data_IF_360215538251
#
_entry.id   IF_360215538251
#
_cell.length_a   1.000
_cell.length_b   1.000
_cell.length_c   1.000
_cell.angle_alpha   90.00
_cell.angle_beta   90.00
_cell.angle_gamma   90.00
#
_symmetry.space_group_name_H-M   'P 1'
#
loop_
_entity.id
_entity.type
_entity.pdbx_description
1 polymer ?
#
# COMPACT_ATOMS: atom_id res chain seq x y z
N UNK A 1 -22.23 7.40 -5.76
CA UNK A 1 -22.23 8.21 -4.68
C UNK A 1 -20.65 9.12 -4.38
N UNK A 2 -21.10 10.54 -4.86
CA UNK A 2 -19.90 11.68 -5.22
C UNK A 2 -19.37 11.83 -3.19
N UNK A 3 -18.48 11.29 -3.61
CA UNK A 3 -18.35 11.71 -1.83
C UNK A 3 -17.15 12.91 -1.88
N UNK A 4 -18.11 13.91 -0.70
CA UNK A 4 -17.75 15.39 -0.50
C UNK A 4 -15.93 15.22 0.36
N UNK A 5 -15.02 16.12 -0.75
CA UNK A 5 -13.69 16.02 0.37
C UNK A 5 -13.93 16.45 1.35
N UNK A 6 -13.05 15.93 2.33
CA UNK A 6 -13.07 16.39 3.46
C UNK A 6 -13.77 15.24 4.45
N UNK A 7 -14.69 13.97 3.93
CA UNK A 7 -15.44 12.87 4.72
C UNK A 7 -14.41 11.91 4.97
N UNK A 8 -13.97 11.87 6.45
CA UNK A 8 -13.19 10.81 6.92
C UNK A 8 -13.91 9.58 6.90
N UNK A 9 -12.99 8.76 6.13
CA UNK A 9 -13.58 7.09 5.65
C UNK A 9 -13.13 6.47 7.32
N UNK A 10 -13.97 5.70 7.70
CA UNK A 10 -13.37 4.68 8.99
C UNK A 10 -13.13 3.57 8.63
N UNK A 11 -11.79 2.93 9.02
CA UNK A 11 -11.14 1.97 8.23
C UNK A 11 -12.14 0.94 8.37
N UNK A 12 -13.14 0.92 9.23
CA UNK A 12 -14.23 -0.06 9.73
C UNK A 12 -15.12 0.05 8.35
N UNK A 13 -15.18 1.07 7.77
CA UNK A 13 -16.21 1.00 6.45
C UNK A 13 -15.49 1.08 5.22
N UNK A 14 -14.20 0.78 5.21
CA UNK A 14 -13.06 0.77 4.04
C UNK A 14 -13.57 -0.89 3.93
N UNK A 15 -14.28 -1.29 2.56
CA UNK A 15 -14.90 -2.70 2.16
C UNK A 15 -14.24 -2.75 0.72
N UNK A 16 -13.87 -3.52 0.53
CA UNK A 16 -13.67 -4.03 -1.32
C UNK A 16 -15.02 -4.14 -1.86
N UNK A 17 -14.89 -4.04 -3.16
CA UNK A 17 -16.32 -4.07 -4.02
C UNK A 17 -17.33 -4.62 -3.70
N UNK A 18 -18.20 -4.53 -2.81
CA UNK A 18 -19.06 -5.32 -2.66
C UNK A 18 -20.39 -4.75 -3.30
N UNK A 19 -20.92 -5.81 -4.50
CA UNK A 19 -22.05 -5.32 -4.92
C UNK A 19 -23.28 -4.59 -4.21
N UNK A 20 -23.37 -3.47 -4.62
CA UNK A 20 -24.53 -2.40 -3.75
C UNK A 20 -25.67 -3.01 -3.64
N UNK A 21 -25.68 -3.24 -1.97
CA UNK A 21 -26.41 -3.85 -1.36
C UNK A 21 -26.36 -2.73 0.30
N UNK A 22 -25.32 -1.81 0.07
CA UNK A 22 -25.56 -0.98 1.38
C UNK A 22 -24.92 0.21 0.99
N UNK A 23 -25.63 0.74 1.63
CA UNK A 23 -24.60 2.85 1.60
C UNK A 23 -23.68 2.72 2.80
N UNK A 24 -23.40 2.15 3.12
CA UNK A 24 -22.67 1.81 4.42
C UNK A 24 -20.88 1.66 4.04
N UNK A 25 -20.57 1.24 2.88
CA UNK A 25 -19.80 0.90 2.29
C UNK A 25 -18.67 1.65 1.47
N UNK A 26 -17.68 1.86 1.61
CA UNK A 26 -16.60 2.74 0.85
C UNK A 26 -15.73 1.60 -0.26
N UNK A 27 -15.71 2.12 -1.22
CA UNK A 27 -14.54 1.27 -2.54
C UNK A 27 -13.28 2.35 -2.26
N UNK A 28 -12.17 1.62 -2.22
CA UNK A 28 -11.14 2.23 -2.41
C UNK A 28 -10.81 3.19 -3.42
N UNK A 29 -11.52 3.03 -4.60
CA UNK A 29 -11.22 3.85 -5.49
C UNK A 29 -11.70 5.35 -5.32
N UNK A 30 -12.89 5.24 -3.89
CA UNK A 30 -13.35 6.38 -3.29
C UNK A 30 -11.74 7.70 -2.74
N UNK A 31 -10.77 6.35 -2.20
CA UNK A 31 -9.57 7.12 -2.13
C UNK A 31 -9.25 8.23 -3.07
N UNK A 32 -9.26 7.82 -4.41
CA UNK A 32 -8.81 8.50 -5.65
C UNK A 32 -9.53 9.99 -5.94
N UNK A 33 -10.55 10.16 -5.35
CA UNK A 33 -11.41 11.25 -5.20
C UNK A 33 -10.64 12.51 -5.08
N UNK A 34 -10.15 13.44 -6.23
CA UNK A 34 -9.42 14.71 -6.08
C UNK A 34 -10.07 15.33 -4.87
N UNK A 35 -9.09 15.70 -3.47
CA UNK A 35 -9.60 16.56 -2.61
C UNK A 35 -9.37 15.60 -1.36
N UNK A 36 -9.38 14.83 -1.41
CA UNK A 36 -9.49 13.89 -0.10
C UNK A 36 -8.66 13.27 0.35
N UNK A 37 -6.82 13.47 -0.08
CA UNK A 37 -5.44 13.51 0.16
C UNK A 37 -5.23 15.05 -0.56
N UNK A 38 -4.69 16.02 0.47
CA UNK A 38 -3.76 16.61 -0.08
C UNK A 38 -2.20 16.14 -0.07
N UNK A 39 -1.79 16.23 -1.15
CA UNK A 39 -0.32 15.78 -1.59
C UNK A 39 0.64 16.60 -1.53
N UNK A 40 1.97 16.00 -0.84
CA UNK A 40 3.83 16.33 -0.75
C UNK A 40 3.79 16.15 -1.78
N UNK A 41 4.09 17.51 -2.63
CA UNK A 41 5.05 17.77 -3.91
C UNK A 41 5.92 16.83 -4.32
N UNK A 42 6.91 17.07 -3.08
CA UNK A 42 7.94 16.36 -3.06
C UNK A 42 8.16 14.77 -3.40
N UNK A 43 7.13 14.35 -2.41
CA UNK A 43 7.30 12.91 -2.31
C UNK A 43 6.56 12.36 -3.59
N UNK A 44 5.70 13.29 -4.31
CA UNK A 44 4.95 12.49 -5.45
C UNK A 44 5.92 12.43 -6.96
N UNK A 45 6.70 13.58 -6.89
CA UNK A 45 7.40 13.54 -7.75
C UNK A 45 8.67 13.13 -7.64
N UNK A 46 9.78 13.16 -6.90
CA UNK A 46 10.88 12.86 -6.25
C UNK A 46 10.93 11.31 -6.03
N UNK A 47 10.00 10.59 -5.42
CA UNK A 47 10.28 9.79 -4.95
C UNK A 47 9.04 8.47 -5.05
N UNK A 48 7.74 8.83 -5.29
CA UNK A 48 6.53 7.86 -5.40
C UNK A 48 7.00 7.01 -7.62
N UNK A 49 7.53 8.11 -8.55
CA UNK A 49 7.31 7.28 -9.48
C UNK A 49 8.36 5.96 -9.16
N UNK A 50 9.46 5.99 -8.14
CA UNK A 50 9.75 4.62 -8.76
C UNK A 50 9.02 3.52 -7.15
N UNK A 51 8.56 3.87 -6.55
CA UNK A 51 7.77 3.30 -5.99
C UNK A 51 6.21 2.54 -7.03
N UNK A 52 5.83 3.33 -8.05
CA UNK A 52 4.91 2.73 -8.52
C UNK A 52 5.09 2.28 -9.38
N UNK A 53 6.47 2.35 -9.79
CA UNK A 53 6.93 0.85 -11.12
C UNK A 53 7.74 -0.32 -10.46
N UNK A 54 7.37 0.02 -9.22
CA UNK A 54 8.37 -1.26 -8.66
C UNK A 54 7.45 -2.60 -8.60
N UNK A 55 8.09 -3.70 -9.17
CA UNK A 55 7.23 -5.20 -9.41
C UNK A 55 6.46 -5.54 -8.51
N UNK A 56 6.65 -5.25 -6.77
CA UNK A 56 5.91 -5.85 -5.53
C UNK A 56 4.32 -5.24 -5.81
N UNK A 57 4.77 -3.74 -6.42
CA UNK A 57 3.74 -2.69 -6.17
C UNK A 57 2.35 -3.11 -6.95
N UNK A 58 2.45 -3.36 -8.11
CA UNK A 58 1.48 -4.06 -9.03
C UNK A 58 -0.10 -3.06 -8.83
N UNK A 59 0.09 -2.08 -9.10
CA UNK A 59 -0.98 -1.22 -8.90
C UNK A 59 -1.91 -1.83 -9.86
N UNK A 60 -1.84 -1.56 -11.33
CA UNK A 60 -2.51 -2.21 -11.96
C UNK A 60 -3.50 -3.50 -12.11
N UNK A 61 -3.20 -4.25 -10.99
CA UNK A 61 -3.81 -5.62 -10.75
C UNK A 61 -4.46 -5.27 -8.84
N UNK A 62 -4.34 -4.34 -8.84
CA UNK A 62 -4.98 -3.86 -7.60
C UNK A 62 -6.58 -4.87 -7.33
N UNK A 63 -7.54 -4.20 -8.17
CA UNK A 63 -8.68 -5.08 -7.98
C UNK A 63 -8.55 -6.51 -8.39
N UNK A 64 -7.67 -6.55 -8.93
CA UNK A 64 -7.86 -8.73 -9.08
C UNK A 64 -7.52 -9.37 -7.72
N UNK A 65 -6.19 -8.17 -6.97
CA UNK A 65 -5.98 -8.48 -5.80
C UNK A 65 -6.75 -8.69 -5.11
N UNK A 66 -7.77 -7.61 -4.74
CA UNK A 66 -9.01 -7.22 -3.75
C UNK A 66 -9.97 -8.27 -3.85
N UNK A 67 -10.50 -8.16 -5.10
CA UNK A 67 -11.10 -9.73 -5.05
C UNK A 67 -11.03 -11.11 -4.80
N UNK A 68 -9.76 -11.26 -5.29
CA UNK A 68 -8.77 -12.43 -3.82
C UNK A 68 -8.87 -12.46 -2.92
N UNK A 69 -8.57 -10.82 -2.10
CA UNK A 69 -8.58 -11.38 -0.45
C UNK A 69 -9.93 -11.06 -0.15
N UNK A 70 -10.81 -10.75 -0.83
CA UNK A 70 -12.54 -10.85 -0.14
C UNK A 70 -13.00 -12.56 -0.20
N UNK A 71 -12.18 -13.44 -1.41
CA UNK A 71 -12.65 -15.06 -1.43
C UNK A 71 -11.77 -15.47 0.04
N UNK A 72 -10.34 -14.88 0.00
CA UNK A 72 -10.26 -15.86 1.00
C UNK A 72 -10.58 -15.33 2.53
N UNK A 73 -10.94 -13.91 2.86
CA UNK A 73 -11.28 -13.41 3.80
C UNK A 73 -13.09 -13.97 4.10
N UNK A 74 -14.07 -14.35 3.42
CA UNK A 74 -14.97 -15.19 3.65
C UNK A 74 -14.68 -16.37 3.93
N UNK A 75 -13.41 -17.14 3.04
CA UNK A 75 -13.14 -18.97 3.67
C UNK A 75 -13.20 -18.34 5.15
N UNK A 76 -12.42 -17.74 5.61
CA UNK A 76 -12.13 -17.19 6.96
C UNK A 76 -13.29 -17.24 8.02
N UNK A 77 -14.13 -16.20 7.53
CA UNK A 77 -15.39 -15.91 8.51
C UNK A 77 -16.78 -17.45 8.19
N UNK A 78 -16.19 -18.23 7.05
CA UNK A 78 -17.37 -19.55 7.35
C UNK A 78 -16.48 -20.08 8.23
N UNK A 79 -15.02 -20.23 8.52
CA UNK A 79 -14.30 -21.50 9.41
C UNK A 79 -14.49 -20.95 10.49
N UNK A 80 -14.41 -19.35 10.59
CA UNK A 80 -14.63 -19.24 12.37
C UNK A 80 -15.73 -18.85 12.37
N UNK A 81 -17.07 -18.61 11.82
CA UNK A 81 -18.35 -18.84 12.57
C UNK A 81 -19.90 -19.43 12.21
N UNK A 82 -18.96 -20.20 11.29
CA UNK A 82 -19.90 -21.41 10.41
C UNK A 82 -19.39 -22.62 10.05
N UNK A 83 -19.08 -22.95 11.52
CA UNK A 83 -18.33 -24.59 11.14
C UNK A 83 -17.35 -24.72 9.99
N UNK A 84 -16.97 -24.01 9.23
CA UNK A 84 -16.29 -24.42 7.58
C UNK A 84 -17.35 -24.97 7.26
N UNK A 85 -18.31 -24.34 7.22
CA UNK A 85 -19.52 -24.32 5.94
C UNK A 85 -19.30 -23.51 4.51
N UNK A 86 -19.52 -23.87 3.94
CA UNK A 86 -19.26 -23.18 2.48
C UNK A 86 -21.10 -22.21 2.41
N UNK A 87 -21.06 -21.01 2.20
CA UNK A 87 -22.66 -20.18 2.14
C UNK A 87 -21.91 -19.58 0.56
N UNK A 88 -23.09 -18.53 0.57
CA UNK A 88 -23.22 -17.98 -0.70
C UNK A 88 -22.28 -17.14 -1.04
N UNK A 89 -21.98 -16.50 0.10
CA UNK A 89 -20.84 -15.27 -0.31
C UNK A 89 -19.81 -15.72 -0.06
N UNK A 90 -19.57 -17.23 0.21
CA UNK A 90 -18.16 -17.75 -0.42
C UNK A 90 -18.23 -17.93 -1.93
N UNK A 91 -19.03 -18.87 -2.64
CA UNK A 91 -19.61 -18.38 -3.96
C UNK A 91 -19.46 -17.67 -4.76
N UNK A 92 -19.81 -16.57 -4.55
CA UNK A 92 -20.07 -15.31 -5.11
C UNK A 92 -18.71 -14.69 -5.23
N UNK A 93 -17.91 -14.57 -3.95
CA UNK A 93 -16.37 -14.31 -3.90
C UNK A 93 -15.55 -14.92 -4.79
N UNK A 94 -15.27 -16.47 -4.72
CA UNK A 94 -14.99 -17.09 -5.62
C UNK A 94 -15.21 -17.00 -7.31
N UNK A 95 -16.42 -16.63 -7.27
CA UNK A 95 -16.76 -16.00 -9.15
C UNK A 95 -16.11 -15.54 -9.10
N UNK A 96 -16.46 -14.09 -8.39
CA UNK A 96 -15.53 -12.87 -8.97
C UNK A 96 -14.23 -12.92 -8.66
N UNK A 97 -13.35 -13.48 -7.97
CA UNK A 97 -12.19 -13.79 -8.05
C UNK A 97 -11.80 -14.40 -8.74
N UNK A 98 -12.20 -15.46 -9.02
CA UNK A 98 -11.68 -16.43 -10.49
C UNK A 98 -11.92 -15.86 -12.02
N UNK A 99 -12.38 -14.70 -11.95
CA UNK A 99 -12.53 -13.45 -13.36
C UNK A 99 -10.95 -13.49 -13.63
N UNK A 100 -9.69 -12.91 -12.20
CA UNK A 100 -8.79 -12.53 -12.61
C UNK A 100 -7.55 -13.59 -11.82
N UNK A 101 -6.90 -13.72 -12.79
CA UNK A 101 -5.45 -14.68 -13.02
C UNK A 101 -4.36 -13.90 -11.43
N UNK A 102 -3.92 -14.63 -10.56
CA UNK A 102 -3.27 -14.45 -9.77
C UNK A 102 -1.76 -13.71 -10.25
N UNK A 103 -1.69 -14.77 -11.23
CA UNK A 103 -0.18 -14.67 -12.23
C UNK A 103 -0.25 -13.20 -12.41
N UNK A 104 -0.95 -13.09 -13.27
CA UNK A 104 -1.11 -11.31 -14.05
C UNK A 104 -1.05 -10.23 -13.01
N UNK A 105 -1.64 -10.41 -11.47
CA UNK A 105 -1.20 -9.78 -10.66
C UNK A 105 0.48 -10.01 -10.00
N UNK A 106 1.31 -11.08 -10.37
CA UNK A 106 2.73 -11.44 -10.52
C UNK A 106 3.17 -12.11 -9.30
N UNK A 107 1.80 -12.94 -8.91
CA UNK A 107 1.93 -13.96 -8.08
C UNK A 107 2.22 -15.31 -8.63
N UNK A 108 3.68 -16.00 -8.69
CA UNK A 108 4.30 -17.10 -9.43
C UNK A 108 3.49 -18.21 -9.49
N UNK A 109 1.95 -18.22 -9.43
CA UNK A 109 1.23 -19.28 -9.36
C UNK A 109 -0.50 -18.54 -8.89
N UNK A 110 -1.11 -19.09 -9.57
CA UNK A 110 -3.00 -19.62 -9.59
C UNK A 110 -3.50 -20.10 -7.62
N UNK A 111 -4.36 -20.30 -7.56
CA UNK A 111 -5.04 -20.55 -6.73
C UNK A 111 -5.61 -21.94 -7.55
N UNK A 112 -5.64 -22.78 -7.20
CA UNK A 112 -5.36 -24.46 -7.68
C UNK A 112 -6.89 -25.32 -6.73
N UNK A 113 -7.34 -24.43 -5.45
CA UNK A 113 -8.60 -25.44 -4.89
C UNK A 113 -9.57 -25.19 -5.94
N UNK A 114 -10.29 -26.06 -5.20
CA UNK A 114 -11.89 -26.78 -6.27
C UNK A 114 -13.00 -25.35 -6.35
N UNK A 115 -13.37 -25.30 -6.57
CA UNK A 115 -14.47 -24.18 -6.60
C UNK A 115 -15.76 -24.63 -5.27
N UNK A 116 -16.03 -23.61 -4.76
CA UNK A 116 -16.41 -24.24 -3.74
C UNK A 116 -17.86 -23.94 -3.76
N UNK A 117 -18.45 -25.53 -3.28
CA UNK A 117 -19.83 -25.83 -3.28
C UNK A 117 -21.02 -25.32 -2.16
N UNK A 118 -21.90 -25.04 -2.54
CA UNK A 118 -22.64 -23.90 -1.52
C UNK A 118 -23.29 -25.86 -0.43
N UNK A 119 -23.47 -25.54 0.89
CA UNK A 119 -23.22 -26.18 1.81
C UNK A 119 -22.56 -27.24 2.29
N UNK A 120 -21.15 -27.15 1.08
CA UNK A 120 -19.93 -28.44 1.44
C UNK A 120 -19.12 -27.68 2.31
N UNK A 121 -18.11 -28.81 2.85
CA UNK A 121 -17.23 -28.11 3.95
C UNK A 121 -15.93 -27.68 3.07
N UNK A 122 -15.19 -26.43 3.66
CA UNK A 122 -14.14 -25.51 2.68
C UNK A 122 -13.01 -26.57 3.14
N UNK A 123 -12.53 -26.79 1.74
CA UNK A 123 -11.39 -27.62 1.48
C UNK A 123 -10.51 -26.93 0.91
N UNK A 124 -9.68 -26.06 1.76
CA UNK A 124 -8.63 -25.07 1.56
C UNK A 124 -7.03 -25.54 1.64
N UNK A 125 -6.24 -26.05 0.78
CA UNK A 125 -4.59 -26.88 0.91
C UNK A 125 -3.88 -25.68 1.35
N UNK A 126 -3.23 -26.54 2.06
CA UNK A 126 -1.75 -24.88 2.63
C UNK A 126 -1.30 -24.43 1.77
N UNK A 127 -0.96 -24.93 0.39
CA UNK A 127 -0.08 -24.14 -0.46
C UNK A 127 -0.87 -22.79 -1.25
N UNK A 128 -2.52 -22.92 -1.40
CA UNK A 128 -3.10 -22.11 -1.84
C UNK A 128 -3.94 -20.95 -0.51
N UNK A 129 -3.41 -21.71 0.90
CA UNK A 129 -3.62 -20.48 2.18
C UNK A 129 -2.82 -19.93 1.97
N UNK A 130 -0.88 -20.32 1.20
CA UNK A 130 -0.01 -19.21 1.31
C UNK A 130 0.18 -18.19 0.43
N UNK A 131 -0.58 -18.41 -0.76
CA UNK A 131 -1.39 -17.67 -2.06
C UNK A 131 -2.01 -16.26 -0.86
N UNK A 132 -2.68 -16.09 -0.16
CA UNK A 132 -3.35 -15.12 0.67
C UNK A 132 -1.95 -14.39 0.91
N UNK A 133 -1.15 -14.75 2.02
CA UNK A 133 -0.15 -14.13 2.80
C UNK A 133 1.12 -13.07 1.09
N UNK A 134 0.66 -13.86 0.21
CA UNK A 134 1.07 -12.92 -1.57
C UNK A 134 0.53 -11.75 -1.63
N UNK A 135 -0.66 -11.92 -1.85
CA UNK A 135 -1.83 -11.38 -1.71
C UNK A 135 -1.79 -9.45 -1.08
N UNK A 136 -1.67 -10.28 -0.13
CA UNK A 136 -2.06 -8.98 1.72
C UNK A 136 -0.72 -8.11 1.33
N UNK A 137 0.37 -8.78 1.32
CA UNK A 137 1.87 -8.21 1.05
C UNK A 137 2.00 -7.30 -0.18
N UNK A 138 1.17 -7.91 -1.45
CA UNK A 138 1.03 -7.19 -2.83
C UNK A 138 0.38 -5.49 -2.18
N UNK A 139 -0.86 -6.37 -2.04
CA UNK A 139 -1.88 -5.32 -1.63
C UNK A 139 -1.35 -3.82 -0.79
N UNK A 140 -0.75 -3.92 0.51
CA UNK A 140 0.25 -3.52 1.50
C UNK A 140 1.37 -2.58 -0.09
N UNK A 141 1.87 -3.01 -0.44
CA UNK A 141 2.97 -2.37 -1.23
C UNK A 141 2.04 -1.55 -2.20
N UNK A 142 1.53 -2.04 -2.31
CA UNK A 142 0.31 -1.23 -3.96
C UNK A 142 -0.38 0.00 -3.54
N UNK A 143 -0.98 0.09 -2.38
CA UNK A 143 -1.46 1.48 -1.43
C UNK A 143 0.02 2.10 -0.92
N UNK A 144 0.93 1.84 -0.15
CA UNK A 144 2.17 2.02 0.27
C UNK A 144 2.79 3.44 -0.63
N UNK A 145 2.79 2.57 -2.29
CA UNK A 145 3.45 3.54 -3.46
C UNK A 145 2.33 4.24 -4.00
N UNK A 146 0.94 3.71 -3.81
CA UNK A 146 -0.12 4.76 -4.14
C UNK A 146 -0.22 5.97 -3.38
N UNK A 147 -0.57 5.42 -1.73
CA UNK A 147 -1.04 6.81 -1.22
C UNK A 147 0.53 7.21 -0.27
N UNK A 148 1.70 6.84 -0.98
CA UNK A 148 3.22 7.72 -0.16
C UNK A 148 3.24 9.28 -0.24
N UNK A 149 2.61 9.54 -1.35
CA UNK A 149 2.52 10.94 -1.38
C UNK A 149 1.60 11.65 -0.54
N UNK A 150 0.61 11.78 0.55
CA UNK A 150 0.33 12.21 1.02
C UNK A 150 0.90 13.28 2.03
N UNK A 151 0.17 14.25 2.18
CA UNK A 151 1.06 15.03 3.59
C UNK A 151 1.30 15.05 4.84
N UNK A 152 -0.01 13.60 4.82
CA UNK A 152 1.10 12.97 6.48
C UNK A 152 1.98 11.74 6.21
N UNK A 153 2.07 11.61 5.11
CA UNK A 153 2.97 10.37 4.72
C UNK A 153 4.33 11.35 5.11
N UNK A 154 4.41 12.24 4.40
CA UNK A 154 5.54 13.49 4.58
C UNK A 154 5.43 13.90 5.93
N UNK A 155 4.99 14.29 6.85
CA UNK A 155 4.95 14.30 8.13
C UNK A 155 5.58 13.05 8.77
N UNK A 156 5.47 12.02 8.89
CA UNK A 156 5.71 10.77 9.06
C UNK A 156 6.87 10.36 9.14
N UNK A 157 7.84 11.03 7.61
CA UNK A 157 8.74 10.81 7.15
C UNK A 157 9.92 11.69 7.81
N UNK A 158 9.52 13.25 7.46
CA UNK A 158 9.92 14.40 8.57
C UNK A 158 10.09 14.29 10.03
N UNK A 159 9.20 13.20 10.57
CA UNK A 159 9.41 13.16 12.03
C UNK A 159 10.41 12.07 12.15
N UNK A 160 10.23 10.95 11.12
CA UNK A 160 11.73 9.93 11.06
C UNK A 160 13.04 10.47 11.06
N UNK A 161 13.11 11.54 10.43
CA UNK A 161 14.30 11.85 10.07
C UNK A 161 14.92 12.76 10.79
N UNK A 162 14.38 13.39 11.53
CA UNK A 162 14.85 14.00 13.17
C UNK A 162 15.01 13.52 13.75
N UNK A 163 14.00 12.01 14.38
CA UNK A 163 14.65 10.89 15.24
C UNK A 163 16.07 10.56 14.73
N UNK A 164 15.98 10.09 13.44
CA UNK A 164 17.03 9.58 13.19
C UNK A 164 18.27 10.69 13.36
N UNK A 165 18.18 11.98 13.62
CA UNK A 165 19.15 12.83 13.61
C UNK A 165 19.52 12.80 14.96
N UNK A 166 18.70 13.13 15.84
CA UNK A 166 18.49 13.05 17.32
C UNK A 166 19.29 11.50 17.93
N UNK A 167 19.72 10.32 17.43
CA UNK A 167 20.56 9.66 17.69
C UNK A 167 21.76 9.62 17.29
N UNK A 168 21.76 10.05 15.85
CA UNK A 168 23.03 10.17 14.82
C UNK A 168 23.12 11.70 14.29
N UNK A 169 23.65 12.68 14.94
CA UNK A 169 24.00 13.73 14.70
C UNK A 169 24.04 14.14 13.29
N UNK A 170 24.10 14.49 12.26
CA UNK A 170 24.68 15.23 10.89
C UNK A 170 26.18 15.63 11.11
N UNK A 171 27.44 15.25 10.24
CA UNK A 171 28.66 16.14 10.32
C UNK A 171 28.00 18.05 9.96
N UNK A 172 28.80 18.58 10.73
CA UNK A 172 28.41 19.99 10.38
C UNK A 172 29.12 20.49 9.42
N UNK A 173 30.10 20.24 8.76
CA UNK A 173 30.95 20.78 7.13
C UNK A 173 31.35 19.11 6.61
N UNK A 174 31.05 19.61 5.41
CA UNK A 174 32.04 18.35 4.46
C UNK A 174 32.17 19.13 2.87
N UNK A 175 32.82 18.90 1.95
CA UNK A 175 32.99 19.04 0.84
C UNK A 175 32.09 18.42 0.07
N UNK A 176 31.90 19.06 -1.35
CA UNK A 176 30.49 19.03 -1.69
C UNK A 176 30.15 17.28 -1.59
N UNK A 177 31.07 16.55 -2.37
CA UNK A 177 30.51 15.28 -2.79
C UNK A 177 30.56 14.55 -1.30
N UNK A 178 31.18 14.70 -0.20
CA UNK A 178 30.73 13.87 0.70
C UNK A 178 29.52 14.57 1.21
N UNK A 179 29.23 15.86 1.01
CA UNK A 179 27.52 15.98 1.37
C UNK A 179 26.37 15.71 0.45
N UNK A 180 26.72 15.43 -0.60
CA UNK A 180 25.81 14.78 -1.21
C UNK A 180 25.72 13.50 -1.40
N UNK A 181 27.19 12.32 -1.14
CA UNK A 181 27.33 11.29 -0.28
C UNK A 181 26.41 10.73 0.65
N UNK A 182 26.78 11.69 1.79
CA UNK A 182 26.35 11.58 2.96
C UNK A 182 24.16 11.42 3.11
N UNK A 183 24.01 12.48 2.59
CA UNK A 183 22.50 12.97 2.51
C UNK A 183 21.74 11.94 1.70
N UNK A 184 22.51 11.46 0.40
CA UNK A 184 22.03 10.06 -0.31
C UNK A 184 21.66 8.94 0.84
N UNK A 185 22.66 8.71 1.55
CA UNK A 185 22.97 7.29 2.03
C UNK A 185 21.73 7.79 3.79
N UNK A 186 21.83 8.81 4.26
CA UNK A 186 20.83 9.00 5.03
C UNK A 186 19.23 8.96 4.45
N UNK A 187 18.69 9.55 3.46
CA UNK A 187 17.88 9.72 3.31
C UNK A 187 17.24 8.14 3.07
N UNK A 188 18.07 7.08 2.02
CA UNK A 188 17.66 6.09 1.74
C UNK A 188 17.82 4.63 2.90
N UNK A 189 18.65 5.05 3.96
CA UNK A 189 18.97 4.09 5.40
C UNK A 189 17.93 4.78 6.15
N UNK A 190 17.63 6.19 6.78
CA UNK A 190 16.86 6.65 7.94
C UNK A 190 15.31 6.98 7.34
N UNK A 191 15.43 7.22 5.97
CA UNK A 191 14.38 7.84 5.58
C UNK A 191 13.31 6.36 4.99
N UNK A 192 14.23 5.57 4.37
CA UNK A 192 13.69 4.59 3.52
C UNK A 192 13.06 5.12 2.33
N UNK A 193 13.93 6.07 1.74
CA UNK A 193 13.46 6.75 -0.01
C UNK A 193 15.08 7.38 -0.35
N UNK A 194 14.46 6.65 -1.95
CA UNK A 194 15.50 7.20 -3.05
C UNK A 194 14.93 8.47 -3.90
N UNK A 195 15.05 9.56 -3.60
CA UNK A 195 14.30 10.87 -4.23
C UNK A 195 15.17 10.62 -5.75
N UNK A 196 14.50 11.28 -6.74
CA UNK A 196 15.62 11.02 -8.33
C UNK A 196 16.41 12.52 -8.17
N UNK A 197 15.56 13.27 -7.64
CA UNK A 197 16.90 14.45 -7.90
C UNK A 197 17.34 14.79 -6.27
N UNK A 198 18.76 14.49 -5.90
CA UNK A 198 19.39 15.29 -4.53
C UNK A 198 19.46 16.56 -4.45
N UNK A 199 19.84 17.56 -4.78
CA UNK A 199 19.49 18.90 -4.77
C UNK A 199 17.69 19.30 -4.58
N UNK A 200 16.97 18.52 -5.59
CA UNK A 200 15.72 18.67 -4.69
C UNK A 200 15.61 18.61 -3.62
N UNK A 201 16.32 17.52 -3.04
CA UNK A 201 15.70 16.31 -1.36
C UNK A 201 16.74 16.96 -0.66
N UNK A 202 17.55 18.14 -0.87
CA UNK A 202 18.39 18.73 -0.25
C UNK A 202 17.78 19.94 0.11
N UNK A 203 17.23 20.91 -1.21
CA UNK A 203 16.30 22.10 -1.26
C UNK A 203 14.77 21.42 0.38
N UNK A 204 14.64 20.44 -0.14
CA UNK A 204 13.14 20.60 0.79
C UNK A 204 13.38 19.63 2.28
N UNK A 205 14.82 19.31 2.61
CA UNK A 205 15.01 19.10 3.86
C UNK A 205 15.47 20.16 3.98
N UNK A 206 16.11 21.26 3.72
CA UNK A 206 16.41 22.55 4.23
C UNK A 206 14.88 23.39 4.68
N UNK A 207 13.86 23.67 3.66
CA UNK A 207 12.78 24.13 3.82
C UNK A 207 12.36 23.43 5.00
N UNK A 208 11.96 22.37 5.26
CA UNK A 208 11.24 21.52 6.25
C UNK A 208 12.52 22.15 7.63
N UNK A 209 13.43 22.83 7.62
CA UNK A 209 14.16 22.30 9.06
C UNK A 209 14.41 21.45 9.64
N UNK A 210 14.82 20.08 8.55
CA UNK A 210 15.04 19.13 9.01
C UNK A 210 17.10 18.93 8.64
N UNK A 211 17.70 19.37 8.21
CA UNK A 211 18.85 19.35 8.00
C UNK A 211 19.48 20.35 7.37
N UNK A 212 20.44 21.26 7.46
CA UNK A 212 21.29 21.84 7.13
C UNK A 212 22.77 21.74 7.58
N UNK A 213 23.37 20.97 5.97
CA UNK A 213 25.19 21.04 6.19
C UNK A 213 25.54 21.67 5.75
N UNK A 214 26.75 22.39 6.08
CA UNK A 214 27.70 23.66 5.48
C UNK A 214 28.95 22.80 4.32
N UNK A 215 29.38 23.39 3.56
CA UNK A 215 30.01 23.19 2.37
C UNK A 215 31.51 23.94 3.24
N UNK A 216 32.64 23.45 2.68
CA UNK A 216 33.65 23.63 3.10
C UNK A 216 34.50 24.43 1.43
#
# INVERSE_FOLDING_TARGET
MTLVPGKKIKAETFQFASGATSNKWTNWSALDVPGIHTGSSFIKNEVQPALLTAYATNISSLDVLLNWYRFYKELRNSIAHHGGVIRQENVDAYETASLGSLASAGIKRNFSGVKPILGGKINLELHDAVLFLAIIQRLSFAFDAKYCHTNQAEANLIARLRGALADSPAPYELTAERKASWIKKFLMHRGGITPSSLPTAEAWLKSNNVLTIKVI
#
